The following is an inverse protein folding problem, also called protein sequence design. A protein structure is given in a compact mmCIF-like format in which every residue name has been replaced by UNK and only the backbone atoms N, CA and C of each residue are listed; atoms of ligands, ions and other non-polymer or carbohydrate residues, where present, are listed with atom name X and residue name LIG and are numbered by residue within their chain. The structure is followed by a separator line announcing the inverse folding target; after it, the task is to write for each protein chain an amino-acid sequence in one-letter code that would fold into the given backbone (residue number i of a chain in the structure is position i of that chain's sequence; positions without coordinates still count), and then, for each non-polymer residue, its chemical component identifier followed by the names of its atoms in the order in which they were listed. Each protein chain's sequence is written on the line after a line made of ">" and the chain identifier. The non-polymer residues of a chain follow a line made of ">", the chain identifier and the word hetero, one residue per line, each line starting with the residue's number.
data_IF_497141724064
#
_entry.id   IF_497141724064
#
_cell.length_a   1.000
_cell.length_b   1.000
_cell.length_c   1.000
_cell.angle_alpha   90.00
_cell.angle_beta   90.00
_cell.angle_gamma   90.00
#
_symmetry.space_group_name_H-M   'P 1'
#
loop_
_entity.id
_entity.type
_entity.pdbx_description
1 polymer ?
#
# COMPACT_ATOMS: atom_id res chain seq x y z
N UNK A 1 2.31 -20.67 -22.38
CA UNK A 1 2.11 -20.20 -21.00
C UNK A 1 2.78 -18.86 -20.50
N UNK A 2 1.90 -17.43 -20.40
CA UNK A 2 3.45 -16.20 -20.11
C UNK A 2 4.03 -16.17 -19.22
N UNK A 3 4.82 -15.85 -19.24
CA UNK A 3 5.61 -16.21 -18.03
C UNK A 3 5.42 -14.61 -16.46
N UNK A 4 5.20 -14.92 -15.62
CA UNK A 4 5.05 -14.22 -14.63
C UNK A 4 5.42 -12.86 -14.62
N UNK A 5 4.68 -11.86 -14.55
CA UNK A 5 5.49 -10.65 -14.14
C UNK A 5 6.01 -10.47 -12.39
N UNK A 6 6.88 -9.25 -12.41
CA UNK A 6 7.38 -8.96 -11.28
C UNK A 6 6.56 -8.35 -10.30
N UNK A 7 6.27 -8.73 -9.15
CA UNK A 7 6.06 -7.45 -8.28
C UNK A 7 6.44 -6.85 -7.35
N UNK A 8 6.95 -5.66 -7.30
CA UNK A 8 7.46 -4.72 -6.51
C UNK A 8 6.73 -4.33 -5.48
N UNK A 9 6.72 -4.50 -4.22
CA UNK A 9 5.69 -4.57 -3.07
C UNK A 9 6.28 -3.56 -1.91
N UNK A 10 6.24 -2.03 -2.11
CA UNK A 10 6.34 -0.98 -1.54
C UNK A 10 5.90 -1.04 0.19
N UNK A 11 6.10 -1.38 0.98
CA UNK A 11 5.23 -1.18 2.83
C UNK A 11 6.31 -0.19 3.34
N UNK A 12 5.77 0.71 4.04
CA UNK A 12 5.65 2.22 4.59
C UNK A 12 4.65 2.38 5.32
N UNK A 13 5.26 3.50 6.48
CA UNK A 13 3.98 4.73 7.07
C UNK A 13 3.30 5.39 6.09
N UNK A 14 2.03 5.81 6.33
CA UNK A 14 1.95 7.16 5.88
C UNK A 14 2.70 8.22 5.41
N UNK A 15 3.46 9.08 4.86
CA UNK A 15 4.51 10.47 5.02
C UNK A 15 5.70 9.78 4.96
N UNK A 16 5.93 8.03 4.73
CA UNK A 16 7.40 7.58 4.86
C UNK A 16 7.95 7.68 3.26
N UNK A 17 7.13 8.60 2.40
CA UNK A 17 8.03 8.64 1.27
C UNK A 17 8.05 7.25 0.54
N UNK A 18 7.39 6.90 0.59
CA UNK A 18 6.66 5.59 -0.23
C UNK A 18 6.50 6.06 -1.86
N UNK A 19 5.03 6.73 -2.33
CA UNK A 19 4.85 7.15 -3.80
C UNK A 19 5.99 8.46 -3.93
N UNK A 20 6.78 8.74 -3.71
CA UNK A 20 8.26 9.50 -3.77
C UNK A 20 9.48 8.25 -4.75
N UNK A 21 9.45 7.32 -4.07
CA UNK A 21 10.20 6.12 -4.15
C UNK A 21 9.61 5.85 -5.71
N UNK A 22 8.54 5.39 -5.34
CA UNK A 22 7.71 4.89 -6.52
C UNK A 22 7.63 5.75 -7.69
N UNK A 23 7.76 7.23 -7.56
CA UNK A 23 7.44 7.68 -8.91
C UNK A 23 8.64 8.14 -9.69
N UNK A 24 10.11 7.76 -8.99
CA UNK A 24 11.26 7.72 -9.02
C UNK A 24 11.82 6.57 -9.53
N UNK A 25 11.43 5.36 -9.09
CA UNK A 25 11.61 4.18 -9.87
C UNK A 25 11.23 3.66 -10.54
N UNK A 26 9.60 3.60 -11.20
CA UNK A 26 9.20 3.30 -12.22
C UNK A 26 9.75 3.68 -13.40
N UNK A 27 9.92 5.27 -13.51
CA UNK A 27 11.06 5.32 -14.73
C UNK A 27 12.39 5.18 -15.22
N UNK A 28 12.96 4.35 -14.30
CA UNK A 28 14.50 3.40 -14.07
C UNK A 28 14.14 1.84 -14.45
N UNK A 29 12.82 1.49 -14.38
CA UNK A 29 12.93 0.52 -14.41
C UNK A 29 12.82 0.13 -16.60
N UNK A 30 13.62 -1.67 -16.63
CA UNK A 30 13.39 -1.26 -18.13
C UNK A 30 12.48 -1.98 -18.47
N UNK A 31 11.18 -2.60 -17.65
CA UNK A 31 10.08 -2.73 -18.09
C UNK A 31 9.01 -2.21 -17.53
N UNK A 32 7.60 -2.01 -18.38
CA UNK A 32 6.60 -1.02 -18.25
C UNK A 32 6.74 -2.36 -16.46
N UNK A 33 6.65 -0.86 -15.57
CA UNK A 33 5.76 -1.38 -14.46
C UNK A 33 4.21 -0.35 -14.16
N UNK A 34 3.26 -1.24 -14.08
CA UNK A 34 1.41 -0.72 -13.38
C UNK A 34 1.80 -0.58 -12.17
N UNK A 35 1.26 0.88 -11.96
CA UNK A 35 1.43 1.45 -10.77
C UNK A 35 0.26 0.88 -10.14
N UNK A 36 0.05 -0.19 -9.30
CA UNK A 36 -0.93 -0.36 -8.52
C UNK A 36 -0.87 -0.48 -6.61
N UNK A 37 -0.63 1.12 -6.39
CA UNK A 37 -0.80 1.56 -5.10
C UNK A 37 -1.99 1.37 -4.57
N UNK A 38 -1.87 1.71 -3.06
CA UNK A 38 -3.24 1.61 -2.06
C UNK A 38 -4.29 2.78 -2.90
N UNK A 39 -3.67 3.96 -2.96
CA UNK A 39 -4.10 5.01 -3.44
C UNK A 39 -5.28 5.42 -4.83
N UNK A 40 -4.81 3.78 -5.46
CA UNK A 40 -5.70 3.36 -6.64
C UNK A 40 -6.75 3.09 -6.75
N UNK A 41 -6.12 2.17 -5.79
CA UNK A 41 -7.54 1.20 -5.43
C UNK A 41 -8.84 2.04 -4.45
N UNK A 42 -7.95 3.07 -3.76
CA UNK A 42 -8.95 3.36 -2.78
C UNK A 42 -9.80 5.23 -4.14
N UNK A 43 -8.94 5.62 -4.68
CA UNK A 43 -9.70 6.36 -5.56
C UNK A 43 -10.73 4.88 -6.97
N UNK A 44 -10.68 4.38 -6.36
CA UNK A 44 -11.73 3.72 -7.48
C UNK A 44 -13.13 3.66 -6.68
N UNK A 45 -13.02 4.08 -5.50
CA UNK A 45 -14.52 4.50 -4.93
C UNK A 45 -15.21 5.80 -5.44
N UNK A 46 -16.74 5.86 -5.34
CA UNK A 46 -17.35 6.85 -5.54
C UNK A 46 -17.11 8.08 -4.27
N UNK A 47 -17.01 9.11 -5.38
CA UNK A 47 -16.12 10.49 -4.41
C UNK A 47 -16.88 10.57 -2.97
N UNK A 48 -18.23 10.36 -2.83
CA UNK A 48 -18.84 10.41 -1.43
C UNK A 48 -17.98 9.63 -0.73
N UNK A 49 -17.66 8.66 -1.05
CA UNK A 49 -16.33 7.90 0.12
C UNK A 49 -14.97 8.94 0.46
N UNK A 50 -14.83 9.25 -0.31
CA UNK A 50 -13.45 10.56 -0.35
C UNK A 50 -13.84 11.48 0.64
N UNK A 51 -14.83 12.36 0.19
CA UNK A 51 -15.45 13.69 0.84
C UNK A 51 -15.64 13.40 2.30
N UNK A 52 -16.64 12.53 2.38
CA UNK A 52 -17.60 12.38 3.74
C UNK A 52 -17.00 11.49 5.02
N UNK A 53 -16.60 12.25 5.47
CA UNK A 53 -16.15 12.02 6.80
C UNK A 53 -17.19 10.36 7.83
N UNK A 54 -17.77 10.03 7.72
CA UNK A 54 -18.34 8.74 7.92
C UNK A 54 -18.30 7.66 7.22
N UNK A 55 -18.15 7.72 5.95
CA UNK A 55 -17.90 6.71 5.11
C UNK A 55 -16.62 6.37 4.81
N UNK A 56 -15.68 7.38 4.84
CA UNK A 56 -14.44 7.54 4.68
C UNK A 56 -13.75 6.25 6.17
N UNK A 57 -14.39 6.69 7.42
CA UNK A 57 -14.03 5.48 8.26
C UNK A 57 -14.55 4.20 8.17
N UNK A 58 -15.48 3.79 7.41
CA UNK A 58 -15.59 2.79 6.93
C UNK A 58 -14.88 2.31 6.22
N UNK A 59 -13.75 3.13 4.72
CA UNK A 59 -12.44 2.25 4.35
C UNK A 59 -11.35 2.51 5.24
N UNK A 60 -10.83 3.63 5.95
CA UNK A 60 -9.70 3.96 6.78
C UNK A 60 -9.60 3.08 8.10
N UNK A 61 -10.88 3.14 8.63
CA UNK A 61 -11.35 3.13 9.96
C UNK A 61 -10.36 3.83 10.58
N UNK A 62 -10.13 4.02 12.26
CA UNK A 62 -9.57 4.38 12.90
C UNK A 62 -8.42 4.03 13.27
N UNK A 63 -6.86 5.28 13.02
CA UNK A 63 -6.21 5.15 13.59
C UNK A 63 -5.05 3.84 12.33
N UNK A 64 -5.50 2.63 12.84
CA UNK A 64 -4.16 1.82 12.63
C UNK A 64 -4.84 0.50 11.89
N UNK A 65 -5.94 0.53 11.39
CA UNK A 65 -6.76 -0.41 10.86
C UNK A 65 -7.72 -0.51 10.04
N UNK A 66 -7.77 -0.94 8.95
CA UNK A 66 -9.24 -0.63 8.35
C UNK A 66 -10.66 -0.63 8.63
N UNK A 67 -11.69 0.01 8.08
CA UNK A 67 -13.00 0.01 8.10
C UNK A 67 -14.02 -1.64 7.31
N UNK A 68 -14.05 -1.85 7.74
CA UNK A 68 -15.13 -2.94 6.84
C UNK A 68 -15.07 -2.91 5.02
N UNK A 69 -15.18 -1.72 4.59
CA UNK A 69 -15.35 -1.68 3.34
C UNK A 69 -13.60 -1.97 3.11
N UNK A 70 -13.00 -1.21 3.85
CA UNK A 70 -11.64 -0.89 3.48
C UNK A 70 -10.96 -2.59 3.59
N UNK A 71 -11.40 -3.52 4.23
CA UNK A 71 -10.94 -5.00 4.37
C UNK A 71 -11.19 -5.54 2.99
N UNK A 72 -12.40 -5.54 2.86
CA UNK A 72 -12.76 -5.79 0.92
C UNK A 72 -11.85 -5.15 0.11
N UNK A 73 -11.79 -4.01 0.20
CA UNK A 73 -11.24 -3.36 -0.76
C UNK A 73 -9.85 -3.75 -1.14
N UNK A 74 -9.19 -3.93 0.16
CA UNK A 74 -7.64 -4.13 -0.03
C UNK A 74 -7.26 -5.39 -0.09
N UNK A 75 -8.25 -6.61 0.35
CA UNK A 75 -8.29 -7.70 0.06
C UNK A 75 -7.96 -7.62 -1.42
N UNK A 76 -9.30 -6.99 -2.34
CA UNK A 76 -9.25 -7.19 -3.34
C UNK A 76 -7.89 -6.14 -4.36
N UNK A 77 -7.42 -5.33 -3.67
CA UNK A 77 -6.06 -5.13 -3.98
C UNK A 77 -5.15 -6.10 -4.64
N UNK A 78 -4.71 -7.24 -3.29
CA UNK A 78 -4.08 -8.10 -3.27
C UNK A 78 -4.50 -9.41 -4.41
N UNK A 79 -5.35 -9.87 -4.75
CA UNK A 79 -5.76 -10.16 -5.87
C UNK A 79 -5.74 -9.75 -6.99
N UNK A 80 -5.99 -8.61 -7.10
CA UNK A 80 -6.27 -7.99 -8.51
C UNK A 80 -4.26 -7.73 -8.90
N UNK A 81 -3.20 -7.51 -7.99
CA UNK A 81 -2.27 -7.78 -7.74
C UNK A 81 -1.51 -8.85 -8.23
N UNK A 82 -1.89 -10.11 -8.08
CA UNK A 82 -1.96 -11.10 -8.31
C UNK A 82 -1.99 -11.45 -9.75
N UNK A 83 -3.43 -11.52 -9.61
CA UNK A 83 -4.14 -11.63 -11.10
C UNK A 83 -3.16 -11.08 -12.18
N UNK A 84 -2.72 -9.60 -12.10
CA UNK A 84 -2.35 -8.85 -13.24
C UNK A 84 -0.64 -9.37 -13.29
N UNK A 85 -0.45 -9.99 -12.28
CA UNK A 85 1.32 -10.79 -12.21
C UNK A 85 1.40 -11.91 -13.35
N UNK A 86 0.39 -12.40 -12.76
CA UNK A 86 0.13 -13.98 -13.04
C UNK A 86 -0.33 -14.00 -14.68
N UNK A 87 -0.47 -12.79 -15.69
CA UNK A 87 -1.15 -12.73 -16.67
C UNK A 87 0.38 -11.99 -17.54
N UNK A 88 1.81 -11.87 -16.71
CA UNK A 88 2.66 -11.29 -17.28
C UNK A 88 3.12 -9.63 -17.39
N UNK A 89 2.17 -8.78 -16.49
CA UNK A 89 2.53 -7.56 -15.96
C UNK A 89 3.26 -7.35 -15.03
N UNK A 90 4.02 -6.69 -15.05
CA UNK A 90 5.24 -6.11 -14.05
C UNK A 90 4.35 -5.17 -13.39
N UNK A 91 4.55 -5.75 -11.91
CA UNK A 91 3.74 -4.55 -11.05
C UNK A 91 4.80 -3.85 -10.09
N UNK A 92 3.97 -2.37 -9.83
CA UNK A 92 5.30 -1.74 -8.74
C UNK A 92 3.97 -1.63 -7.79
N UNK A 93 3.73 -1.84 -6.48
CA UNK A 93 2.52 -1.21 -5.60
C UNK A 93 3.67 -0.67 -4.54
N UNK A 94 2.55 0.49 -3.69
CA UNK A 94 2.77 0.87 -2.58
C UNK A 94 1.10 0.53 -1.53
N UNK A 95 1.71 0.08 -0.04
CA UNK A 95 1.11 -0.50 0.75
C UNK A 95 1.32 0.19 2.42
N UNK A 96 0.20 0.47 3.02
CA UNK A 96 0.66 0.44 4.84
C UNK A 96 0.18 -0.77 5.30
N UNK A 97 0.90 -2.01 5.51
CA UNK A 97 0.70 -3.19 5.86
C UNK A 97 0.48 -3.37 7.08
N UNK A 98 -0.60 -2.65 8.09
CA UNK A 98 -0.66 -2.82 9.23
C UNK A 98 -1.62 -3.77 10.23
N UNK A 99 -1.91 -4.58 9.19
CA UNK A 99 -2.44 -5.57 9.65
C UNK A 99 -1.97 -6.87 9.63
N UNK A 100 -1.45 -7.52 10.60
CA UNK A 100 -1.45 -9.11 10.16
C UNK A 100 -1.82 -10.53 8.64
N UNK A 101 -3.01 -9.83 8.88
CA UNK A 101 -3.73 -10.60 8.26
C UNK A 101 -3.28 -9.93 6.65
N UNK A 102 -3.26 -9.41 6.36
CA UNK A 102 -2.85 -8.52 4.66
C UNK A 102 -1.31 -8.90 4.46
N UNK A 103 -0.58 -9.26 5.40
CA UNK A 103 0.77 -9.60 4.76
C UNK A 103 0.32 -11.60 4.71
N UNK A 104 -0.19 -12.10 5.47
CA UNK A 104 -0.11 -13.64 5.18
C UNK A 104 -1.55 -13.80 4.21
N UNK A 105 -2.27 -12.45 3.83
CA UNK A 105 -2.82 -12.79 2.45
C UNK A 105 -1.99 -12.46 1.59
N UNK A 106 -0.96 -11.57 1.43
CA UNK A 106 0.07 -11.39 0.07
C UNK A 106 1.02 -12.60 0.63
N UNK A 107 1.39 -13.23 1.08
CA UNK A 107 2.53 -13.89 1.24
C UNK A 107 1.73 -15.19 0.75
N UNK A 108 0.29 -15.62 1.09
CA UNK A 108 -0.30 -16.38 0.26
C UNK A 108 -0.65 -16.19 -0.92
N UNK A 109 -0.66 -15.32 -1.57
CA UNK A 109 -0.90 -14.44 -3.51
C UNK A 109 0.08 -14.88 -4.36
N UNK A 110 1.10 -14.14 -3.35
CA UNK A 110 2.31 -14.22 -4.37
C UNK A 110 3.36 -14.91 -3.91
N UNK A 111 3.15 -16.22 -2.93
CA UNK A 111 4.39 -17.17 -2.97
C UNK A 111 4.90 -18.23 -4.35
N UNK A 112 4.20 -17.79 -5.41
CA UNK A 112 4.67 -18.33 -6.72
C UNK A 112 5.17 -17.59 -7.38
N UNK A 113 5.10 -16.23 -6.87
CA UNK A 113 5.12 -15.19 -8.22
C UNK A 113 6.66 -14.43 -8.08
N UNK A 114 7.42 -14.02 -9.02
CA UNK A 114 8.73 -13.27 -8.23
C UNK A 114 8.07 -12.03 -7.80
N UNK A 115 8.13 -11.95 -6.84
CA UNK A 115 7.40 -11.00 -5.61
C UNK A 115 8.64 -10.36 -4.54
N UNK A 116 9.03 -9.14 -4.29
CA UNK A 116 9.95 -8.49 -3.48
C UNK A 116 8.73 -7.65 -2.62
N UNK A 117 8.92 -7.91 -1.15
CA UNK A 117 8.65 -6.69 -0.29
C UNK A 117 9.27 -5.80 -0.21
N UNK A 118 9.52 -4.76 0.25
CA UNK A 118 10.96 -3.53 0.11
C UNK A 118 10.07 -2.77 1.76
N UNK A 119 10.45 -2.64 2.59
CA UNK A 119 10.32 -1.84 4.16
C UNK A 119 10.72 -0.52 3.39
N UNK A 120 10.46 0.45 3.29
CA UNK A 120 10.42 1.72 3.57
C UNK A 120 10.45 2.41 4.67
N UNK A 121 11.33 2.65 5.70
CA UNK A 121 12.09 2.74 6.78
C UNK A 121 12.15 4.69 6.58
N UNK A 122 11.03 5.26 8.10
CA UNK A 122 11.78 6.92 7.76
C UNK A 122 11.57 7.25 9.35
N UNK A 123 12.69 8.06 10.18
CA UNK A 123 12.49 8.67 11.21
C UNK A 123 10.97 8.96 11.42
N UNK A 124 10.76 8.53 12.85
CA UNK A 124 9.47 8.96 13.17
C UNK A 124 8.73 10.82 13.24
N UNK A 125 10.10 11.34 13.67
CA UNK A 125 10.23 12.99 13.94
C UNK A 125 9.96 13.42 11.99
N UNK A 126 10.70 12.76 11.57
CA UNK A 126 10.18 13.20 10.09
C UNK A 126 9.35 12.95 9.04
N UNK A 127 8.43 11.58 9.67
CA UNK A 127 7.60 11.40 9.64
C UNK A 127 5.98 12.66 9.66
N UNK A 128 6.46 12.72 11.11
CA UNK A 128 5.51 13.41 11.78
C UNK A 128 5.89 15.04 11.25
N UNK A 129 7.06 15.68 10.76
CA UNK A 129 6.93 16.61 10.32
C UNK A 129 6.30 17.18 9.13
N UNK A 130 6.33 15.72 8.24
CA UNK A 130 5.60 15.49 6.75
C UNK A 130 4.25 15.51 6.51
N UNK A 131 3.80 15.04 8.04
CA UNK A 131 2.41 15.07 7.99
C UNK A 131 1.79 16.31 8.04
N UNK A 132 2.15 17.07 8.94
CA UNK A 132 2.11 18.25 9.14
C UNK A 132 2.27 19.28 8.27
N UNK A 133 2.83 19.13 7.33
CA UNK A 133 3.19 19.99 6.21
C UNK A 133 2.45 19.68 4.91
N UNK A 134 1.35 18.43 5.49
CA UNK A 134 0.94 17.86 4.28
C UNK A 134 -0.98 18.41 4.49
N UNK A 135 -1.70 19.61 3.87
CA UNK A 135 -3.00 19.34 4.31
C UNK A 135 -3.93 18.84 3.92
N UNK A 136 -3.50 17.51 3.34
CA UNK A 136 -4.27 15.86 2.66
C UNK A 136 -4.42 15.41 3.50
N UNK A 137 -4.06 15.26 4.71
CA UNK A 137 -3.46 13.91 6.14
C UNK A 137 -3.94 14.30 7.23
N UNK A 138 -4.28 12.99 7.56
CA UNK A 138 -5.00 12.74 9.64
C UNK A 138 -4.00 13.47 9.88
N UNK A 139 -3.09 14.12 10.73
CA UNK A 139 -2.48 14.40 11.87
C UNK A 139 -2.28 13.49 12.88
N UNK A 140 -1.17 12.57 13.27
CA UNK A 140 -1.35 11.72 14.23
C UNK A 140 -1.50 10.20 13.48
N UNK A 141 -1.56 9.90 12.23
CA UNK A 141 -1.96 8.76 11.68
C UNK A 141 -0.71 8.22 11.14
N UNK A 142 0.49 8.52 11.14
CA UNK A 142 1.64 7.81 10.79
C UNK A 142 2.24 7.29 12.36
N UNK A 143 2.49 8.04 13.69
CA UNK A 143 2.53 7.85 14.83
C UNK A 143 1.74 6.13 15.26
N UNK A 144 0.64 6.03 14.23
CA UNK A 144 -0.37 5.13 15.07
C UNK A 144 0.40 3.93 14.21
N UNK A 145 0.34 4.13 12.85
CA UNK A 145 1.20 2.88 12.15
C UNK A 145 2.48 2.77 12.33
N UNK A 146 3.37 3.11 12.86
CA UNK A 146 5.14 3.40 12.87
C UNK A 146 5.27 1.50 13.61
N UNK A 147 4.68 1.50 14.74
CA UNK A 147 4.99 0.47 15.44
C UNK A 147 4.65 -0.93 14.81
N UNK A 148 3.61 -0.70 13.91
CA UNK A 148 2.84 -1.73 13.12
C UNK A 148 3.23 -2.42 11.79
N UNK A 149 3.55 -1.23 10.96
CA UNK A 149 3.76 -1.96 9.77
C UNK A 149 4.68 -2.15 9.64
N UNK A 150 5.65 -2.66 10.42
CA UNK A 150 7.32 -3.33 10.12
C UNK A 150 7.13 -4.01 11.51
N UNK A 151 6.09 -4.78 12.24
CA UNK A 151 5.73 -5.68 13.11
C UNK A 151 6.24 -7.25 12.39
N UNK A 152 5.83 -7.66 11.08
CA UNK A 152 5.76 -8.38 10.99
C UNK A 152 7.66 -8.68 10.52
N UNK A 153 8.11 -8.01 10.62
CA UNK A 153 9.80 -8.49 10.37
C UNK A 153 10.39 -9.32 8.91
N UNK A 154 9.56 -9.30 8.30
CA UNK A 154 9.83 -9.86 7.00
C UNK A 154 10.58 -8.79 5.76
N UNK A 155 11.44 -8.87 5.57
CA UNK A 155 12.28 -7.76 4.50
C UNK A 155 13.74 -8.62 4.46
#
# INVERSE_FOLDING_TARGET
>A
MTTPGTIIFLNGTTSSGKSSVLNHLQPMLAWPFLDAGIDKFIWMLPARYLNERELWDTVLGHAASAGPLGHTLFSGMHHAIAALARAGNHILADHVLVEPIWMQECAMLFHELPAYLIGIRCPLDVIEQRERERADRTLGQARKQYDLVHAHGIY
#
